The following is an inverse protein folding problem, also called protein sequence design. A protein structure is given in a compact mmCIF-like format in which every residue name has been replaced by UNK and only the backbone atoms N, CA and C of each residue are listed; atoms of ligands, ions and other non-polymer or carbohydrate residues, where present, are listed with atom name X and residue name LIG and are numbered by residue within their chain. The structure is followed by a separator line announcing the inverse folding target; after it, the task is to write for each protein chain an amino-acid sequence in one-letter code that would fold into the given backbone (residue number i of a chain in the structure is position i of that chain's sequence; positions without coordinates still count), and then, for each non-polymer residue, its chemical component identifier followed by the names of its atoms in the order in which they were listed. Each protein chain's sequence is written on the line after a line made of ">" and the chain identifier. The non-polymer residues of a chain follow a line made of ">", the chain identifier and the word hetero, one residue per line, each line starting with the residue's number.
data_IF_861586537687
#
_entry.id   IF_861586537687
#
_cell.length_a   1.000
_cell.length_b   1.000
_cell.length_c   1.000
_cell.angle_alpha   90.00
_cell.angle_beta   90.00
_cell.angle_gamma   90.00
#
_symmetry.space_group_name_H-M   'P 1'
#
loop_
_entity.id
_entity.type
_entity.pdbx_description
1 polymer ?
#
# COMPACT_ATOMS: atom_id res chain seq x y z
N UNK A 1 19.23 9.58 -8.33
CA UNK A 1 18.29 9.74 -7.74
C UNK A 1 18.67 10.27 -6.35
N UNK A 2 17.87 11.35 -5.97
CA UNK A 2 17.88 12.03 -5.13
C UNK A 2 17.19 11.47 -3.34
N UNK A 3 17.97 11.74 -2.64
CA UNK A 3 18.36 11.08 -1.09
C UNK A 3 16.17 11.32 -0.49
N UNK A 4 15.84 12.71 -1.12
CA UNK A 4 14.94 13.37 -0.87
C UNK A 4 13.65 12.67 -1.39
N UNK A 5 13.60 12.51 -2.74
CA UNK A 5 12.30 11.70 -3.44
C UNK A 5 11.62 10.52 -2.39
N UNK A 6 12.52 9.95 -1.83
CA UNK A 6 12.15 8.13 -0.64
C UNK A 6 11.52 9.06 0.49
N UNK A 7 11.89 10.14 0.91
CA UNK A 7 10.88 10.47 2.46
C UNK A 7 9.31 10.47 1.86
N UNK A 8 8.89 10.52 0.45
CA UNK A 8 7.82 10.74 0.39
C UNK A 8 6.53 9.93 -0.30
N UNK A 9 7.30 8.61 -0.28
CA UNK A 9 6.81 7.48 -0.48
C UNK A 9 6.07 6.62 0.44
N UNK A 10 5.01 6.80 0.76
CA UNK A 10 4.32 5.87 1.73
C UNK A 10 4.22 4.34 0.97
N UNK A 11 4.37 3.39 2.30
CA UNK A 11 4.22 2.19 1.96
C UNK A 11 2.76 1.43 2.98
N UNK A 12 1.83 1.36 1.84
CA UNK A 12 0.83 0.71 2.78
C UNK A 12 0.47 -0.90 2.66
N UNK A 13 0.23 -1.20 3.57
CA UNK A 13 -0.36 -2.76 3.76
C UNK A 13 -1.56 -2.65 3.76
N UNK A 14 -2.10 -3.13 2.74
CA UNK A 14 -3.87 -3.61 2.62
C UNK A 14 -4.42 -5.19 2.90
N UNK A 15 -4.92 -5.35 3.49
CA UNK A 15 -5.46 -6.86 3.78
C UNK A 15 -6.45 -7.21 2.89
N UNK A 16 -6.26 -8.31 1.84
CA UNK A 16 -6.80 -8.50 0.81
C UNK A 16 -7.36 -10.25 0.91
N UNK A 17 -8.70 -10.73 0.82
CA UNK A 17 -8.81 -12.15 0.53
C UNK A 17 -8.50 -12.83 -0.96
N UNK A 18 -7.22 -12.69 -1.25
CA UNK A 18 -7.21 -13.32 -2.34
C UNK A 18 -7.14 -15.57 -2.38
N UNK A 19 -8.04 -15.84 -2.91
CA UNK A 19 -8.43 -17.18 -3.01
C UNK A 19 -7.99 -17.98 -4.63
N UNK A 20 -7.89 -16.77 -5.64
CA UNK A 20 -7.55 -17.57 -6.75
C UNK A 20 -6.15 -16.58 -7.27
N UNK A 21 -5.97 -16.89 -8.53
CA UNK A 21 -4.52 -16.53 -8.87
C UNK A 21 -6.00 -15.26 -10.27
N UNK A 22 -6.99 -14.97 -10.59
CA UNK A 22 -7.77 -13.90 -11.03
C UNK A 22 -8.25 -12.91 -9.94
N UNK A 23 -7.91 -13.34 -8.62
CA UNK A 23 -8.55 -11.87 -7.65
C UNK A 23 -6.87 -11.18 -7.98
N UNK A 24 -5.89 -11.81 -7.63
CA UNK A 24 -4.36 -11.50 -7.79
C UNK A 24 -4.26 -10.64 -8.91
N UNK A 25 -4.55 -11.34 -9.94
CA UNK A 25 -4.47 -10.61 -11.57
C UNK A 25 -4.90 -9.10 -11.52
N UNK A 26 -6.35 -9.38 -10.85
CA UNK A 26 -7.54 -8.13 -11.16
C UNK A 26 -6.79 -7.22 -9.74
N UNK A 27 -6.57 -7.10 -8.88
CA UNK A 27 -5.94 -6.62 -7.49
C UNK A 27 -4.61 -5.53 -8.40
N UNK A 28 -4.09 -6.67 -8.83
CA UNK A 28 -2.38 -6.08 -9.39
C UNK A 28 -2.89 -5.12 -11.01
N UNK A 29 -3.81 -5.62 -11.25
CA UNK A 29 -4.05 -4.37 -12.72
C UNK A 29 -5.04 -2.82 -11.86
N UNK A 30 -5.51 -3.32 -10.83
CA UNK A 30 -6.58 -1.97 -10.39
C UNK A 30 -5.02 -1.14 -9.71
N UNK A 31 -4.25 -1.50 -9.30
CA UNK A 31 -3.24 -0.84 -8.09
C UNK A 31 -2.27 -0.16 -9.04
N UNK A 32 -2.22 -0.69 -10.37
CA UNK A 32 -1.30 -0.45 -11.52
C UNK A 32 -1.99 0.65 -12.23
N UNK A 33 -3.16 1.12 -12.37
CA UNK A 33 -3.76 1.88 -12.85
C UNK A 33 -3.80 3.00 -12.05
N UNK A 34 -3.52 2.97 -10.99
CA UNK A 34 -3.62 4.25 -10.23
C UNK A 34 -2.17 4.92 -10.90
N UNK A 35 -2.41 6.06 -10.65
CA UNK A 35 -1.20 7.09 -10.80
C UNK A 35 -0.73 7.54 -9.46
N UNK A 36 0.96 7.09 -9.33
CA UNK A 36 1.72 7.14 -8.40
C UNK A 36 2.05 6.13 -7.49
N UNK A 37 1.68 5.03 -7.93
CA UNK A 37 2.54 3.79 -7.25
C UNK A 37 3.16 3.16 -8.02
N UNK A 38 4.25 3.42 -7.21
CA UNK A 38 5.53 2.93 -7.77
C UNK A 38 6.24 1.15 -7.85
N UNK A 39 5.24 0.64 -6.61
CA UNK A 39 5.93 -0.92 -6.37
C UNK A 39 4.41 -1.41 -5.70
N UNK A 40 4.07 -2.73 -6.17
CA UNK A 40 3.20 -3.69 -5.79
C UNK A 40 4.01 -4.90 -4.92
N UNK A 41 3.41 -5.23 -4.28
CA UNK A 41 3.83 -6.55 -3.95
C UNK A 41 2.04 -7.17 -3.32
N UNK A 42 2.20 -8.88 -3.56
CA UNK A 42 0.67 -9.38 -3.35
C UNK A 42 1.37 -10.76 -2.72
N UNK A 43 1.10 -10.67 -1.35
CA UNK A 43 1.48 -11.99 -0.44
C UNK A 43 0.19 -12.63 -0.31
N UNK A 44 -0.10 -13.51 -1.14
CA UNK A 44 -1.73 -14.24 -1.57
C UNK A 44 -1.55 -15.63 -0.42
N UNK A 45 -0.59 -16.05 0.35
CA UNK A 45 -0.16 -16.66 1.57
C UNK A 45 -0.52 -16.26 2.61
N UNK A 46 -0.18 -14.75 2.79
CA UNK A 46 -0.82 -14.09 4.12
C UNK A 46 -2.28 -13.02 3.61
N UNK A 47 -2.69 -12.93 2.45
CA UNK A 47 -4.13 -12.36 2.16
C UNK A 47 -3.53 -10.94 2.57
N UNK A 48 -1.97 -10.31 2.03
CA UNK A 48 -2.09 -9.40 2.00
C UNK A 48 -1.50 -8.18 0.96
N UNK A 49 -1.33 -7.24 0.54
CA UNK A 49 -1.14 -6.63 -0.45
C UNK A 49 -0.35 -5.26 -0.45
N UNK A 50 1.28 -5.01 -0.53
CA UNK A 50 1.78 -3.76 -0.14
C UNK A 50 1.77 -3.31 -1.46
N UNK A 51 1.70 -1.88 -1.01
CA UNK A 51 1.83 -0.75 -2.35
C UNK A 51 2.73 0.37 -1.63
N UNK A 52 3.77 0.44 -2.65
CA UNK A 52 4.85 1.54 -2.47
C UNK A 52 4.50 2.53 -3.74
N UNK A 53 4.13 3.81 -3.25
CA UNK A 53 3.82 4.96 -3.89
C UNK A 53 3.55 6.37 -2.80
N UNK A 54 3.66 7.67 -3.81
CA UNK A 54 3.11 8.73 -3.27
C UNK A 54 1.46 9.25 -3.87
N UNK A 55 1.35 8.16 -2.71
CA UNK A 55 -0.78 8.07 -3.19
C UNK A 55 -1.18 7.84 -1.92
N UNK A 56 -2.65 8.23 -1.90
CA UNK A 56 -2.96 8.34 -0.52
C UNK A 56 -3.57 6.77 -0.49
N UNK A 57 -3.08 6.38 0.80
CA UNK A 57 -4.23 4.96 1.40
C UNK A 57 -5.51 4.86 0.84
N UNK A 58 -6.66 5.85 1.25
CA UNK A 58 -7.94 6.50 1.14
C UNK A 58 -8.01 5.97 -0.52
N UNK A 59 -7.25 6.53 -0.98
CA UNK A 59 -7.85 6.67 -2.60
C UNK A 59 -7.72 5.21 -2.84
N UNK A 60 -6.55 4.41 -2.65
CA UNK A 60 -5.95 2.77 -3.09
C UNK A 60 -7.35 1.74 -2.47
N UNK A 61 -7.54 2.77 -0.87
CA UNK A 61 -8.80 1.91 -0.64
C UNK A 61 -10.34 1.93 -1.48
N UNK A 62 -10.62 3.46 -2.02
CA UNK A 62 -11.99 3.21 -2.59
C UNK A 62 -11.91 3.32 -3.51
N UNK A 63 -10.69 2.84 -4.86
CA UNK A 63 -10.26 1.75 -5.71
C UNK A 63 -10.62 0.91 -6.30
N UNK A 64 -10.51 -0.08 -4.96
CA UNK A 64 -10.05 -1.44 -4.56
C UNK A 64 -11.65 -1.61 -4.37
N UNK A 65 -12.47 -1.32 -3.13
CA UNK A 65 -13.89 -0.88 -2.96
C UNK A 65 -14.48 -1.37 -4.30
N UNK A 66 -14.72 0.21 -5.22
CA UNK A 66 -15.18 0.24 -6.29
C UNK A 66 -14.93 -0.69 -7.62
N UNK A 67 -14.29 -1.64 -7.06
CA UNK A 67 -13.84 -2.65 -8.43
C UNK A 67 -14.30 -4.00 -7.54
N UNK A 68 -14.02 -4.20 -6.44
CA UNK A 68 -14.41 -5.84 -5.51
C UNK A 68 -14.72 -5.26 -4.06
N UNK A 69 -15.97 -5.00 -4.11
CA UNK A 69 -16.47 -4.37 -2.41
C UNK A 69 -16.19 -6.14 -1.39
N UNK A 70 -15.98 -6.83 -1.73
CA UNK A 70 -16.26 -8.50 -1.26
C UNK A 70 -15.07 -9.02 -0.59
N UNK A 71 -13.58 -8.25 -0.97
CA UNK A 71 -12.50 -9.11 -0.67
C UNK A 71 -11.66 -8.23 -0.19
N UNK A 72 -11.94 -6.96 0.81
CA UNK A 72 -11.16 -6.07 1.57
C UNK A 72 -10.98 -6.10 2.92
N UNK A 73 -10.66 -6.96 3.74
CA UNK A 73 -10.48 -6.77 5.29
C UNK A 73 -9.60 -5.32 5.69
N UNK A 74 -10.39 -5.19 6.20
CA UNK A 74 -10.01 -3.23 6.80
C UNK A 74 -8.73 -3.47 7.91
N UNK A 75 -7.77 -3.33 7.16
CA UNK A 75 -6.79 -3.17 7.95
C UNK A 75 -5.02 -2.49 7.36
N UNK A 76 -5.36 -1.20 7.52
CA UNK A 76 -4.12 -0.29 6.50
C UNK A 76 -3.21 0.07 7.56
N UNK A 77 -1.93 -0.87 7.56
CA UNK A 77 -0.83 -0.28 8.17
C UNK A 77 -0.16 0.59 7.07
N UNK A 78 -0.19 1.51 7.64
CA UNK A 78 0.69 2.40 7.19
C UNK A 78 2.11 2.85 8.15
N UNK A 79 3.00 2.01 7.17
CA UNK A 79 4.62 2.53 7.95
C UNK A 79 5.03 3.42 7.07
N UNK A 80 4.74 4.99 7.76
CA UNK A 80 4.83 5.79 7.15
C UNK A 80 6.49 6.21 7.84
N UNK A 81 7.74 6.24 7.49
CA UNK A 81 9.10 6.07 8.00
C UNK A 81 8.91 7.20 8.39
N UNK A 82 8.39 6.96 9.50
CA UNK A 82 8.71 8.57 10.28
C UNK A 82 9.90 8.35 11.14
N UNK A 83 10.82 9.23 10.53
CA UNK A 83 12.20 9.68 11.30
C UNK A 83 12.06 9.98 12.66
N UNK A 84 12.69 8.65 13.35
CA UNK A 84 12.85 8.23 14.50
C UNK A 84 13.86 9.79 15.18
N UNK A 85 12.66 10.65 15.29
CA UNK A 85 13.15 12.33 15.87
C UNK A 85 14.21 11.36 17.30
N UNK A 86 15.02 11.32 17.03
CA UNK A 86 16.41 10.91 17.98
C UNK A 86 16.19 12.84 19.32
N UNK A 87 15.56 12.23 20.53
CA UNK A 87 15.07 13.16 21.16
C UNK A 87 16.75 13.64 22.08
N UNK A 88 17.68 14.09 21.01
CA UNK A 88 18.65 14.54 21.96
C UNK A 88 18.60 16.20 21.57
N UNK A 89 18.18 17.20 22.59
CA UNK A 89 18.89 17.30 23.53
C UNK A 89 18.53 17.91 24.55
N UNK A 90 18.63 16.92 25.99
CA UNK A 90 19.00 17.88 27.18
C UNK A 90 19.88 17.31 27.74
N UNK A 91 20.97 17.77 27.43
CA UNK A 91 22.06 18.73 29.20
C UNK A 91 22.98 19.68 28.51
#
# INVERSE_FOLDING_TARGET
>A
MSKEEFMKIQTCVLKVNIHCDGCKQKVKKILHKIEGVFTTKIDAEQGKVTVSGNVDPSVLIKKLLKSEPTQLGQSVQSHANRPRRQRWWKQ
#
